data_IF_572729313243
#
_entry.id   IF_572729313243
#
_cell.length_a   1.000
_cell.length_b   1.000
_cell.length_c   1.000
_cell.angle_alpha   90.00
_cell.angle_beta   90.00
_cell.angle_gamma   90.00
#
_symmetry.space_group_name_H-M   'P 1'
#
loop_
_entity.id
_entity.type
_entity.pdbx_description
1 polymer ?
#
# COMPACT_ATOMS: atom_id res chain seq x y z
N UNK A 1 6.33 -14.96 0.19
CA UNK A 1 5.48 -13.34 0.47
C UNK A 1 5.29 -12.89 1.56
N UNK A 2 5.23 -11.68 1.36
CA UNK A 2 5.12 -10.18 2.63
C UNK A 2 3.75 -10.51 3.27
N UNK A 3 2.75 -10.72 2.46
CA UNK A 3 1.54 -10.92 3.52
C UNK A 3 1.46 -12.75 3.38
N UNK A 4 0.56 -13.20 4.23
CA UNK A 4 -0.31 -14.62 4.89
C UNK A 4 -1.36 -14.82 4.76
N UNK A 5 -1.68 -15.88 4.96
CA UNK A 5 -3.47 -16.55 4.80
C UNK A 5 -3.85 -15.82 5.77
N UNK A 6 -3.38 -15.59 6.91
CA UNK A 6 -4.04 -14.63 8.86
C UNK A 6 -3.69 -13.13 7.72
N UNK A 7 -3.14 -12.82 7.11
CA UNK A 7 -3.11 -11.36 6.29
C UNK A 7 -5.00 -11.07 5.62
N UNK A 8 -4.76 -12.12 5.15
CA UNK A 8 -5.65 -12.04 3.75
C UNK A 8 -7.54 -12.34 4.13
N UNK A 9 -7.25 -13.38 5.70
CA UNK A 9 -8.49 -13.24 6.08
C UNK A 9 -8.97 -12.44 7.02
N UNK A 10 -8.06 -11.36 7.71
CA UNK A 10 -7.99 -10.29 8.26
C UNK A 10 -8.54 -9.24 7.34
N UNK A 11 -8.60 -8.96 6.06
CA UNK A 11 -8.53 -8.43 4.87
C UNK A 11 -10.12 -8.09 3.87
N UNK A 12 -10.29 -9.88 4.50
CA UNK A 12 -11.88 -10.33 3.55
C UNK A 12 -12.63 -10.36 4.77
N UNK A 13 -12.55 -10.17 6.13
CA UNK A 13 -13.70 -11.02 7.42
C UNK A 13 -13.03 -9.89 8.09
N UNK A 14 -12.94 -9.02 8.20
CA UNK A 14 -12.74 -7.45 9.40
C UNK A 14 -13.66 -8.17 10.68
N UNK A 15 -12.92 -8.06 12.04
CA UNK A 15 -14.48 -8.32 12.94
C UNK A 15 -14.76 -9.79 13.23
N UNK A 16 -14.38 -10.86 12.11
CA UNK A 16 -14.95 -11.86 12.87
C UNK A 16 -14.35 -12.77 13.29
N UNK A 17 -14.93 -13.85 14.08
CA UNK A 17 -14.52 -14.37 15.12
C UNK A 17 -14.04 -16.23 14.49
N UNK A 18 -12.83 -16.29 14.75
CA UNK A 18 -12.20 -17.54 14.28
C UNK A 18 -10.86 -17.69 14.98
N UNK A 19 -10.39 -18.59 14.99
CA UNK A 19 -9.12 -19.24 15.65
C UNK A 19 -8.06 -19.90 14.79
N UNK A 20 -6.84 -19.62 14.16
CA UNK A 20 -6.21 -20.52 13.39
C UNK A 20 -4.67 -20.92 13.96
N UNK A 21 -4.46 -22.47 13.88
CA UNK A 21 -3.35 -23.00 14.44
C UNK A 21 -2.43 -23.27 13.15
N UNK A 22 -1.55 -22.89 13.27
CA UNK A 22 -0.58 -23.47 12.29
C UNK A 22 -0.48 -22.32 10.62
N UNK A 23 0.41 -22.97 9.47
CA UNK A 23 0.31 -22.22 8.30
C UNK A 23 -1.06 -22.87 6.93
N UNK A 24 -1.78 -23.62 7.33
CA UNK A 24 -2.32 -24.27 6.90
C UNK A 24 -3.85 -24.39 6.72
N UNK A 25 -4.67 -24.11 5.90
CA UNK A 25 -6.03 -23.71 5.69
C UNK A 25 -6.86 -24.73 6.84
N UNK A 26 -6.35 -26.06 6.79
CA UNK A 26 -7.05 -27.14 7.90
C UNK A 26 -7.26 -26.61 8.88
N UNK A 27 -6.08 -25.55 9.91
CA UNK A 27 -5.69 -25.08 10.61
C UNK A 27 -6.69 -23.89 11.11
N UNK A 28 -7.70 -23.63 10.51
CA UNK A 28 -8.74 -22.42 10.72
C UNK A 28 -9.80 -22.73 10.98
N UNK A 29 -9.99 -22.56 12.88
CA UNK A 29 -11.08 -22.82 13.01
C UNK A 29 -11.92 -21.37 12.82
N UNK A 30 -13.38 -21.88 12.37
CA UNK A 30 -14.30 -20.56 11.69
C UNK A 30 -15.29 -20.44 13.07
N UNK A 31 -15.99 -19.78 13.91
CA UNK A 31 -16.51 -19.48 15.04
C UNK A 31 -16.94 -18.45 14.76
N UNK A 32 -17.38 -17.75 13.51
CA UNK A 32 -18.10 -16.47 13.41
C UNK A 32 -19.68 -17.27 12.69
N UNK A 33 -20.38 -16.18 12.57
CA UNK A 33 -21.76 -16.59 11.97
C UNK A 33 -22.14 -16.37 10.55
N UNK A 34 -20.62 -15.53 9.82
CA UNK A 34 -20.77 -15.44 8.69
C UNK A 34 -20.21 -16.39 8.15
N UNK A 35 -20.17 -16.41 6.48
CA UNK A 35 -19.69 -17.21 5.75
C UNK A 35 -18.37 -17.32 5.62
N UNK A 36 -17.86 -18.81 6.08
CA UNK A 36 -16.14 -18.95 6.18
C UNK A 36 -15.84 -18.60 5.24
N UNK A 37 -14.62 -18.20 4.38
CA UNK A 37 -14.01 -18.02 3.50
C UNK A 37 -13.05 -19.51 2.88
N UNK A 38 -13.64 -19.80 1.27
CA UNK A 38 -12.81 -20.56 0.81
C UNK A 38 -11.11 -20.44 1.03
N UNK A 39 -10.63 -21.61 0.94
CA UNK A 39 -8.96 -21.75 0.70
C UNK A 39 -8.97 -20.76 -0.55
N UNK A 40 -9.09 -20.98 -1.77
CA UNK A 40 -9.31 -20.32 -3.28
C UNK A 40 -9.29 -18.69 -2.55
N UNK A 41 -10.65 -18.28 -2.08
CA UNK A 41 -10.60 -17.15 -1.67
C UNK A 41 -9.78 -16.40 -0.95
N UNK A 42 -8.86 -16.78 0.22
CA UNK A 42 -8.05 -16.65 0.64
C UNK A 42 -6.74 -16.54 -0.11
N UNK A 43 -6.18 -17.14 -0.80
CA UNK A 43 -5.44 -17.63 -1.46
C UNK A 43 -5.29 -16.31 -2.66
N UNK A 44 -6.19 -15.79 -2.53
CA UNK A 44 -6.66 -14.97 -4.28
C UNK A 44 -6.32 -13.62 -3.45
N UNK A 45 -6.71 -13.28 -2.44
CA UNK A 45 -6.65 -12.23 -1.63
C UNK A 45 -5.27 -12.18 -1.13
N UNK A 46 -4.43 -13.20 -0.31
CA UNK A 46 -3.34 -13.08 -0.70
C UNK A 46 -2.07 -11.94 -1.97
N UNK A 47 -2.35 -12.95 -2.99
CA UNK A 47 -2.43 -12.61 -4.40
C UNK A 47 -2.47 -11.24 -4.29
N UNK A 48 -3.94 -10.61 -3.98
CA UNK A 48 -4.26 -9.12 -4.37
C UNK A 48 -3.37 -8.25 -3.20
N UNK A 49 -3.71 -8.40 -1.88
CA UNK A 49 -2.64 -7.86 -1.32
C UNK A 49 -1.04 -7.88 -1.66
N UNK A 50 -0.38 -8.75 -2.25
CA UNK A 50 0.82 -9.04 -2.33
C UNK A 50 1.12 -7.73 -3.91
N UNK A 51 0.57 -7.79 -4.55
CA UNK A 51 0.29 -7.46 -6.02
C UNK A 51 0.08 -5.39 -5.84
N UNK A 52 -0.85 -5.38 -4.43
CA UNK A 52 -1.12 -4.27 -4.48
C UNK A 52 0.10 -3.18 -3.35
N UNK A 53 0.78 -4.22 -3.02
CA UNK A 53 1.80 -3.37 -2.31
C UNK A 53 2.85 -2.28 -2.69
N UNK A 54 3.53 -2.87 -3.76
CA UNK A 54 4.46 -1.76 -4.26
C UNK A 54 4.04 -0.38 -4.66
N UNK A 55 2.49 -0.15 -4.99
CA UNK A 55 2.06 1.13 -5.03
C UNK A 55 1.40 1.83 -3.87
N UNK A 56 1.01 1.18 -2.60
CA UNK A 56 0.83 1.50 -1.26
C UNK A 56 1.89 1.97 -0.83
N UNK A 57 3.10 1.35 -0.76
CA UNK A 57 4.62 1.97 -0.78
C UNK A 57 4.58 3.13 -1.58
N UNK A 58 4.61 3.03 -2.77
CA UNK A 58 4.59 4.40 -3.29
C UNK A 58 3.81 5.55 -2.80
N UNK A 59 2.45 5.46 -2.56
CA UNK A 59 1.64 6.54 -1.90
C UNK A 59 2.22 7.00 -1.06
N UNK A 60 3.15 5.97 0.24
CA UNK A 60 2.98 6.54 1.53
C UNK A 60 4.33 7.38 0.91
N UNK A 61 5.04 7.06 0.41
CA UNK A 61 6.20 8.27 0.08
C UNK A 61 6.19 9.27 -0.63
N UNK A 62 5.16 8.80 -1.57
CA UNK A 62 4.76 10.35 -2.07
C UNK A 62 3.91 11.27 -1.16
N UNK A 63 3.31 10.87 -0.07
CA UNK A 63 2.64 11.65 1.01
C UNK A 63 3.50 12.29 1.58
N UNK A 64 5.01 11.38 2.14
CA UNK A 64 5.44 11.88 2.69
C UNK A 64 6.50 13.08 2.26
N UNK A 65 6.51 13.03 0.97
CA UNK A 65 6.93 13.58 -0.04
C UNK A 65 6.40 15.36 0.13
N UNK A 66 4.92 15.39 -0.12
CA UNK A 66 3.90 16.18 0.35
C UNK A 66 3.57 16.70 1.59
N UNK A 67 4.48 16.10 2.02
CA UNK A 67 4.12 16.27 4.01
C UNK A 67 5.31 17.03 3.71
N UNK A 68 6.57 17.53 3.64
CA UNK A 68 7.56 18.53 3.38
C UNK A 68 7.18 19.54 3.22
N UNK A 69 6.64 19.24 2.18
CA UNK A 69 6.09 20.86 1.38
C UNK A 69 5.13 21.66 1.72
N UNK A 70 4.07 20.79 2.55
CA UNK A 70 3.21 21.38 2.97
C UNK A 70 2.96 23.11 3.52
N UNK A 71 4.17 23.51 4.12
CA UNK A 71 4.54 24.60 5.19
C UNK A 71 4.11 25.60 3.60
N UNK A 72 5.31 25.17 2.72
CA UNK A 72 5.15 25.83 1.53
C UNK A 72 3.71 26.74 0.82
N UNK A 73 2.47 25.83 1.47
CA UNK A 73 1.40 26.31 0.87
C UNK A 73 0.23 26.62 1.50
N UNK A 74 1.12 27.17 2.44
CA UNK A 74 0.36 27.92 3.74
C UNK A 74 -0.30 29.75 3.07
N UNK A 75 -1.20 29.80 3.82
CA UNK A 75 -1.94 31.11 3.02
C UNK A 75 -1.25 32.24 3.52
N UNK A 76 0.21 32.44 4.78
CA UNK A 76 1.23 33.48 4.43
C UNK A 76 2.29 33.19 3.19
N UNK A 77 2.12 32.10 2.68
CA UNK A 77 3.46 32.24 1.78
C UNK A 77 2.87 32.11 0.21
N UNK A 78 3.41 32.28 -0.75
CA UNK A 78 3.11 32.36 -2.26
C UNK A 78 3.93 31.14 -3.28
N UNK A 79 3.43 30.11 -3.00
CA UNK A 79 4.10 28.92 -3.76
C UNK A 79 4.39 29.07 -4.84
N UNK A 80 5.72 28.97 -5.76
CA UNK A 80 6.24 29.25 -6.41
C UNK A 80 5.84 28.30 -8.12
N UNK A 81 5.68 28.76 -8.99
CA UNK A 81 5.32 27.88 -10.40
C UNK A 81 5.56 26.18 -10.14
N UNK A 82 7.36 26.82 -9.95
CA UNK A 82 7.74 25.36 -9.28
C UNK A 82 7.60 23.92 -8.34
N UNK A 83 7.73 24.56 -7.59
CA UNK A 83 6.78 23.96 -6.37
C UNK A 83 5.65 23.68 -6.28
N UNK A 84 4.09 24.36 -7.38
CA UNK A 84 3.40 23.51 -7.48
C UNK A 84 3.42 22.21 -8.74
N UNK A 85 4.34 22.85 -9.44
CA UNK A 85 4.59 21.49 -10.57
C UNK A 85 4.81 20.69 -10.13
N UNK A 86 6.16 20.56 -9.29
CA UNK A 86 6.65 19.56 -8.22
C UNK A 86 5.42 19.03 -7.70
N UNK A 87 4.53 19.85 -6.90
CA UNK A 87 3.94 19.04 -6.14
C UNK A 87 2.91 18.06 -6.91
N UNK A 88 2.17 18.32 -7.78
CA UNK A 88 1.52 18.45 -9.04
C UNK A 88 1.88 16.89 -9.38
N UNK A 89 3.23 17.04 -9.63
CA UNK A 89 3.74 15.97 -10.19
C UNK A 89 4.08 14.58 -9.28
N UNK A 90 4.10 14.79 -8.11
CA UNK A 90 3.86 13.71 -6.42
C UNK A 90 2.12 13.10 -6.67
N UNK A 91 1.43 13.97 -6.88
CA UNK A 91 0.29 13.89 -7.12
C UNK A 91 -0.62 12.73 -7.96
N UNK A 92 0.29 12.85 -9.27
CA UNK A 92 0.30 12.28 -10.63
C UNK A 92 0.75 11.02 -10.46
N UNK A 93 1.80 11.19 -10.13
CA UNK A 93 2.60 10.08 -9.86
C UNK A 93 1.93 8.18 -9.11
N UNK A 94 1.13 8.31 -9.21
CA UNK A 94 0.46 6.83 -9.09
C UNK A 94 -0.29 6.53 -10.43
N UNK A 95 -0.94 7.12 -11.07
CA UNK A 95 -1.22 6.79 -12.42
C UNK A 95 -0.15 6.66 -13.33
N UNK A 96 0.74 6.83 -13.66
CA UNK A 96 1.50 6.15 -14.35
C UNK A 96 3.22 5.61 -13.93
N UNK A 97 3.31 5.20 -12.42
CA UNK A 97 4.42 5.07 -11.61
C UNK A 97 3.94 3.25 -12.32
N UNK A 98 5.30 2.55 -11.84
CA UNK A 98 4.71 0.65 -12.06
C UNK A 98 6.08 0.37 -11.51
N UNK A 99 5.68 0.41 -9.85
CA UNK A 99 6.68 0.75 -8.35
C UNK A 99 7.07 -0.85 -8.46
N UNK A 100 8.14 -1.74 -7.98
CA UNK A 100 8.31 -2.85 -7.43
C UNK A 100 8.87 -2.39 -6.06
N UNK A 101 8.93 -3.70 -5.71
CA UNK A 101 9.72 -4.31 -4.44
C UNK A 101 10.81 -4.51 -4.75
N UNK A 102 11.91 -4.35 -3.69
CA UNK A 102 13.39 -5.02 -3.57
C UNK A 102 13.09 -6.69 -2.61
N UNK A 103 14.31 -7.13 -2.91
CA UNK A 103 14.60 -8.64 -2.28
C UNK A 103 14.01 -8.60 -0.74
N UNK A 104 13.45 -7.35 0.16
CA UNK A 104 13.33 -7.52 1.50
C UNK A 104 12.07 -7.00 1.38
N UNK A 105 11.62 -7.19 0.36
CA UNK A 105 9.61 -6.38 0.28
C UNK A 105 9.45 -4.55 0.52
N UNK A 106 10.48 -4.24 0.45
CA UNK A 106 10.40 -2.24 0.69
C UNK A 106 10.35 -2.07 -0.84
N UNK A 107 9.92 -0.80 -0.74
CA UNK A 107 9.80 -0.17 -2.33
C UNK A 107 11.27 0.24 -2.86
N UNK A 108 11.46 -0.42 -3.92
CA UNK A 108 13.04 0.24 -4.68
C UNK A 108 12.32 1.15 -5.34
N UNK A 109 13.04 1.96 -5.01
CA UNK A 109 13.28 3.47 -5.43
C UNK A 109 13.19 3.88 -6.51
N UNK A 110 14.35 2.82 -7.16
CA UNK A 110 14.42 3.18 -8.48
C UNK A 110 13.90 2.66 -9.77
N UNK A 111 12.85 1.88 -8.97
CA UNK A 111 11.90 1.69 -10.09
C UNK A 111 10.24 2.70 -10.24
N UNK A 112 10.66 3.68 -9.21
CA UNK A 112 10.13 4.81 -9.93
C UNK A 112 10.58 6.44 -10.48
N UNK A 113 10.21 7.04 -11.06
CA UNK A 113 10.53 8.04 -11.60
C UNK A 113 9.96 9.57 -10.95
N UNK A 114 10.87 9.60 -9.72
CA UNK A 114 10.53 10.53 -8.81
C UNK A 114 10.83 11.91 -9.46
N UNK A 115 9.33 12.63 -9.60
CA UNK A 115 9.74 14.61 -9.64
C UNK A 115 11.05 14.64 -9.03
N UNK A 116 11.56 16.09 -9.63
CA UNK A 116 12.73 16.81 -9.63
C UNK A 116 12.07 17.54 -8.29
N UNK A 117 12.42 17.79 -7.67
CA UNK A 117 12.58 18.35 -6.38
C UNK A 117 13.29 20.07 -6.63
N UNK A 118 12.64 21.14 -6.81
CA UNK A 118 12.78 22.50 -6.79
C UNK A 118 14.23 22.73 -5.85
N UNK A 119 14.93 23.91 -6.24
CA UNK A 119 16.16 24.21 -5.45
C UNK A 119 15.53 25.35 -4.60
#
# INVERSE_FOLDING_TARGET
MIYNKVDALVSLKSNADWSWTGTEYSGLEWLDSSTKPTESEIDAEVTRLTNAEPMRLLRVERDRLLATTDWRASSDLTLSDDWKTYRQALRDLPASASPKLDSDGFLDLTSVTWPTKPS
#
